data_IF_351066005027
#
_entry.id   IF_351066005027
#
_cell.length_a   1.000
_cell.length_b   1.000
_cell.length_c   1.000
_cell.angle_alpha   90.00
_cell.angle_beta   90.00
_cell.angle_gamma   90.00
#
_symmetry.space_group_name_H-M   'P 1'
#
loop_
_entity.id
_entity.type
_entity.pdbx_description
1 polymer ?
#
# COMPACT_ATOMS: atom_id res chain seq x y z
N UNK A 1 19.84 14.53 -12.05
CA UNK A 1 19.70 13.86 -11.50
C UNK A 1 19.44 14.06 -9.76
N UNK A 2 18.39 13.47 -9.32
CA UNK A 2 17.72 14.05 -7.93
C UNK A 2 18.33 12.76 -7.09
N UNK A 3 19.06 13.54 -6.25
CA UNK A 3 19.51 12.72 -5.63
C UNK A 3 18.90 12.17 -3.66
N UNK A 4 18.11 11.02 -3.90
CA UNK A 4 17.28 10.62 -3.02
C UNK A 4 17.61 9.90 -2.21
N UNK A 5 17.41 10.01 -1.32
CA UNK A 5 17.64 9.16 0.56
C UNK A 5 16.79 8.42 0.79
N UNK A 6 17.94 7.14 1.46
CA UNK A 6 16.40 6.05 1.83
C UNK A 6 17.07 6.08 3.53
N UNK A 7 15.98 5.93 4.22
CA UNK A 7 15.86 5.75 5.72
C UNK A 7 15.25 4.71 5.81
N UNK A 8 15.90 4.23 7.17
CA UNK A 8 14.63 3.30 8.13
C UNK A 8 14.23 3.67 8.84
N UNK A 9 12.30 3.87 8.68
CA UNK A 9 11.19 4.37 9.23
C UNK A 9 11.69 3.92 10.87
N UNK A 10 10.46 4.96 11.60
CA UNK A 10 10.31 5.02 12.57
C UNK A 10 8.65 4.55 13.35
N UNK A 11 8.98 3.44 13.62
CA UNK A 11 7.40 2.88 14.46
C UNK A 11 7.51 1.90 15.58
N UNK A 12 6.57 2.23 16.04
CA UNK A 12 6.26 2.15 17.78
C UNK A 12 5.45 0.41 18.01
N UNK A 13 4.94 -0.28 16.41
CA UNK A 13 4.50 -1.78 16.86
C UNK A 13 4.59 -1.94 14.84
N UNK A 14 3.63 -2.68 14.92
CA UNK A 14 3.12 -3.51 13.20
C UNK A 14 1.93 -4.01 13.62
N UNK A 15 1.71 -3.80 12.35
CA UNK A 15 -0.13 -4.30 11.66
C UNK A 15 -0.41 -4.66 10.82
N UNK A 16 -1.28 -5.33 10.71
CA UNK A 16 -1.53 -6.24 9.28
C UNK A 16 -2.76 -5.76 8.81
N UNK A 17 -3.42 -4.55 9.44
CA UNK A 17 -4.63 -3.77 9.42
C UNK A 17 -4.59 -3.30 7.48
N UNK A 18 -5.95 -3.28 7.39
CA UNK A 18 -6.01 -2.40 5.82
C UNK A 18 -5.39 -1.32 5.54
N UNK A 19 -4.45 -0.92 4.28
CA UNK A 19 -3.57 -0.13 4.39
C UNK A 19 -3.95 1.16 3.25
N UNK A 20 -4.15 2.10 3.21
CA UNK A 20 -5.20 2.78 2.28
C UNK A 20 -4.07 3.78 2.22
N UNK A 21 -3.17 4.63 1.15
CA UNK A 21 -2.19 5.21 0.72
C UNK A 21 -2.51 6.54 1.46
N UNK A 22 -1.59 7.10 2.70
CA UNK A 22 -2.05 8.19 3.41
C UNK A 22 -2.06 9.87 2.60
N UNK A 23 -3.30 10.54 2.24
CA UNK A 23 -2.91 11.92 2.27
C UNK A 23 -2.27 12.52 2.86
N UNK A 24 -2.21 13.89 1.83
CA UNK A 24 -1.75 15.25 3.33
C UNK A 24 -2.53 15.51 4.16
N UNK A 25 -3.26 15.39 4.03
CA UNK A 25 -4.76 15.42 5.50
C UNK A 25 -4.08 14.69 6.65
N UNK A 26 -3.47 13.27 6.66
CA UNK A 26 -3.13 12.28 7.52
C UNK A 26 -1.81 12.78 7.87
N UNK A 27 -1.31 13.83 7.83
CA UNK A 27 0.28 14.49 8.04
C UNK A 27 0.10 15.90 8.81
N UNK A 28 0.46 15.81 9.80
CA UNK A 28 1.08 17.44 10.61
C UNK A 28 1.85 18.15 9.54
N UNK A 29 1.05 19.11 8.37
CA UNK A 29 1.68 19.75 7.63
C UNK A 29 2.99 21.25 8.50
N UNK A 30 2.90 21.26 9.40
CA UNK A 30 3.41 21.71 10.43
C UNK A 30 4.81 21.17 10.91
N UNK A 31 5.08 20.00 11.25
CA UNK A 31 6.48 19.19 11.36
C UNK A 31 6.39 18.30 10.33
N UNK A 32 7.30 18.39 9.58
CA UNK A 32 7.24 17.60 8.26
C UNK A 32 8.50 16.61 9.15
N UNK A 33 9.24 16.72 9.69
CA UNK A 33 10.05 15.84 9.96
C UNK A 33 9.54 14.43 10.91
N UNK A 34 8.81 14.98 11.02
CA UNK A 34 7.76 13.80 12.13
C UNK A 34 7.22 13.17 11.10
N UNK A 35 6.57 13.68 10.02
CA UNK A 35 6.04 12.72 8.74
C UNK A 35 6.77 12.55 8.54
N UNK A 36 7.90 13.05 7.80
CA UNK A 36 9.36 12.02 7.14
C UNK A 36 9.85 10.16 7.80
N UNK A 37 9.95 10.17 8.96
CA UNK A 37 9.78 9.23 9.80
C UNK A 37 8.67 7.97 9.35
N UNK A 38 8.42 8.32 8.63
CA UNK A 38 7.19 7.22 8.26
C UNK A 38 7.08 6.78 6.93
N UNK A 39 7.78 7.09 6.19
CA UNK A 39 8.28 7.31 4.75
C UNK A 39 9.68 6.41 4.57
N UNK A 40 10.24 5.83 3.51
CA UNK A 40 11.54 5.29 3.04
C UNK A 40 12.11 6.26 2.50
N UNK A 41 11.80 7.05 1.50
CA UNK A 41 12.59 7.39 0.69
C UNK A 41 12.36 9.10 0.41
N UNK A 42 13.34 9.70 -0.14
CA UNK A 42 13.28 11.59 0.44
C UNK A 42 13.71 12.58 -0.97
N UNK A 43 13.34 12.72 -1.51
CA UNK A 43 14.37 13.56 -2.68
C UNK A 43 14.78 15.01 -1.99
N UNK A 44 14.28 15.73 -0.75
CA UNK A 44 15.16 16.88 -0.39
C UNK A 44 16.09 16.02 1.36
N UNK A 45 15.71 14.90 1.54
CA UNK A 45 16.33 14.80 3.12
C UNK A 45 15.30 14.48 3.91
N UNK A 46 15.84 13.76 4.62
CA UNK A 46 14.94 13.37 5.97
C UNK A 46 14.90 14.34 7.31
N UNK A 47 15.75 14.81 7.31
CA UNK A 47 16.12 16.05 8.63
C UNK A 47 14.90 17.20 8.60
N UNK A 48 14.97 18.01 7.69
CA UNK A 48 14.44 18.97 7.06
C UNK A 48 13.50 18.92 5.46
N UNK A 49 13.16 18.18 5.46
CA UNK A 49 12.08 18.03 3.80
C UNK A 49 11.67 19.28 4.09
N UNK A 50 11.77 19.51 1.90
CA UNK A 50 11.05 21.18 1.74
C UNK A 50 9.73 20.49 1.64
N UNK A 51 9.06 19.32 0.87
CA UNK A 51 7.58 19.16 1.36
C UNK A 51 7.35 18.07 1.76
N UNK A 52 6.15 17.35 1.32
CA UNK A 52 5.65 16.47 1.58
C UNK A 52 5.79 15.70 0.11
N UNK A 53 5.20 16.25 -1.11
CA UNK A 53 5.12 15.69 -2.28
C UNK A 53 7.04 15.67 -2.74
N UNK A 54 8.35 15.80 -1.55
CA UNK A 54 9.34 14.86 -2.06
C UNK A 54 9.68 13.34 -1.09
N UNK A 55 8.29 13.28 0.14
CA UNK A 55 8.10 11.93 0.34
C UNK A 55 7.83 11.01 -0.45
N UNK A 56 8.53 9.88 -0.73
CA UNK A 56 8.04 8.52 -1.37
C UNK A 56 8.15 7.45 -0.31
N UNK A 57 7.07 6.21 -1.03
CA UNK A 57 6.59 5.09 0.11
C UNK A 57 6.57 5.06 1.29
N UNK A 58 4.91 5.30 1.79
CA UNK A 58 4.71 4.86 3.09
C UNK A 58 4.83 4.49 3.97
N UNK A 59 5.58 3.89 4.40
CA UNK A 59 5.31 1.96 5.18
C UNK A 59 4.27 2.17 6.67
N UNK A 60 4.17 3.50 7.41
CA UNK A 60 3.78 3.74 8.49
C UNK A 60 2.56 4.26 8.54
N UNK A 61 1.86 3.80 9.27
CA UNK A 61 0.53 4.02 9.34
C UNK A 61 0.70 5.39 10.02
N UNK A 62 -0.95 6.04 10.74
CA UNK A 62 -1.68 7.60 10.93
C UNK A 62 -1.18 6.72 12.80
N UNK A 63 -1.11 5.63 13.08
CA UNK A 63 -0.62 4.80 14.35
C UNK A 63 0.93 4.92 14.90
N UNK A 64 1.63 5.27 13.87
CA UNK A 64 3.04 4.70 14.21
C UNK A 64 3.08 3.09 14.21
N UNK A 65 2.21 2.38 13.65
CA UNK A 65 2.49 1.26 13.10
C UNK A 65 3.30 0.84 12.22
N UNK A 66 4.32 0.05 11.83
CA UNK A 66 4.88 -0.65 10.57
C UNK A 66 3.67 -1.53 9.69
N UNK A 67 3.21 -0.79 9.03
CA UNK A 67 2.34 -1.92 7.74
C UNK A 67 2.61 -3.13 6.80
N UNK A 68 2.31 -4.12 6.84
CA UNK A 68 2.52 -4.91 6.23
C UNK A 68 2.27 -4.70 5.08
N UNK A 69 0.99 -4.73 4.81
CA UNK A 69 0.35 -4.14 3.26
C UNK A 69 1.12 -3.19 2.53
N UNK A 70 1.53 -1.98 3.58
CA UNK A 70 2.39 -0.87 3.07
C UNK A 70 3.43 -1.37 2.55
N UNK A 71 4.11 -2.68 3.04
CA UNK A 71 5.80 -2.50 2.31
C UNK A 71 5.37 -3.65 1.30
N UNK A 72 4.80 -4.70 1.09
CA UNK A 72 3.93 -5.42 0.19
C UNK A 72 3.27 -4.29 -1.05
N UNK A 73 2.64 -3.18 -0.77
CA UNK A 73 2.16 -2.01 -1.65
C UNK A 73 3.72 -1.21 -2.34
N UNK A 74 4.93 -1.03 -1.47
CA UNK A 74 6.02 -0.60 -1.66
C UNK A 74 6.79 -1.25 -2.51
N UNK A 75 6.78 -2.80 -2.60
CA UNK A 75 6.91 -3.47 -3.27
C UNK A 75 7.09 -4.09 -4.94
N UNK A 76 5.70 -4.29 -4.72
CA UNK A 76 5.02 -4.82 -5.99
C UNK A 76 3.59 -4.32 -6.03
N UNK A 77 3.25 -3.46 -5.35
CA UNK A 77 2.00 -2.31 -5.64
C UNK A 77 2.18 -0.90 -6.52
N UNK A 78 1.22 -0.68 -6.36
CA UNK A 78 0.78 0.34 -7.58
C UNK A 78 1.71 1.82 -7.06
N UNK A 79 2.33 1.94 -5.78
CA UNK A 79 3.13 3.11 -4.81
C UNK A 79 4.73 2.39 -5.10
N UNK A 80 5.64 1.53 -6.05
CA UNK A 80 6.50 0.81 -5.72
C UNK A 80 7.64 1.86 -6.29
N UNK A 81 8.67 1.62 -6.11
CA UNK A 81 9.88 1.94 -6.42
C UNK A 81 9.95 2.70 -7.96
N UNK A 82 9.45 1.97 -9.07
CA UNK A 82 9.24 2.52 -10.12
C UNK A 82 8.47 3.54 -10.45
N UNK A 83 7.67 4.19 -9.25
CA UNK A 83 6.84 5.00 -9.23
C UNK A 83 7.59 6.28 -9.55
N UNK A 84 9.12 6.24 -8.65
CA UNK A 84 10.00 7.39 -7.88
C UNK A 84 10.23 7.49 -9.60
N UNK A 85 10.12 8.89 -9.53
CA UNK A 85 11.28 9.33 -11.40
C UNK A 85 12.71 9.50 -10.74
N UNK A 86 13.39 9.27 -11.96
CA UNK A 86 14.75 9.75 -11.73
C UNK A 86 15.57 8.62 -11.10
N UNK A 87 14.52 7.30 -10.16
CA UNK A 87 15.56 6.40 -9.51
C UNK A 87 16.50 5.68 -10.09
N UNK A 88 17.82 5.97 -9.37
CA UNK A 88 18.70 5.62 -10.03
C UNK A 88 18.59 3.72 -9.49
N UNK A 89 19.72 2.52 -10.41
CA UNK A 89 18.95 0.89 -10.07
C UNK A 89 20.14 1.06 -8.86
N UNK A 90 20.80 1.50 -8.43
CA UNK A 90 21.83 1.16 -7.27
C UNK A 90 20.57 1.40 -5.77
N UNK A 91 20.01 2.80 -5.99
CA UNK A 91 18.90 3.15 -5.23
C UNK A 91 18.08 2.37 -4.61
N UNK A 92 17.58 2.03 -6.41
CA UNK A 92 16.50 1.00 -5.64
C UNK A 92 16.62 -0.16 -5.76
N UNK A 93 17.66 -0.85 -6.06
CA UNK A 93 18.20 -2.10 -5.10
C UNK A 93 18.03 -2.01 -3.40
N UNK A 94 19.16 -1.21 -3.20
CA UNK A 94 18.46 -0.59 -1.68
C UNK A 94 17.28 -0.69 -1.07
N UNK A 95 16.51 0.20 -1.78
CA UNK A 95 15.50 0.13 -1.18
C UNK A 95 14.52 -1.25 -1.59
N UNK A 96 14.41 -1.57 -2.34
CA UNK A 96 14.16 -3.24 -2.35
C UNK A 96 14.49 -4.28 -1.24
N UNK A 97 15.89 -4.13 -1.08
CA UNK A 97 16.35 -4.96 0.27
C UNK A 97 16.06 -3.91 1.69
N UNK A 98 16.07 -3.11 1.61
CA UNK A 98 15.06 -2.55 2.88
C UNK A 98 14.06 -2.66 2.81
N UNK A 99 12.85 -2.41 2.17
CA UNK A 99 11.42 -3.28 2.24
C UNK A 99 11.58 -4.98 2.63
N UNK A 100 12.72 -6.07 1.93
CA UNK A 100 12.56 -7.15 2.29
C UNK A 100 13.08 -7.41 3.91
N UNK A 101 14.16 -6.70 4.07
CA UNK A 101 14.55 -6.42 5.69
C UNK A 101 13.73 -6.16 6.43
N UNK A 102 12.79 -4.91 6.28
CA UNK A 102 11.64 -4.65 7.38
C UNK A 102 10.74 -5.41 7.39
N UNK A 103 9.90 -6.14 6.51
CA UNK A 103 9.20 -7.18 6.19
C UNK A 103 9.65 -8.35 6.85
N UNK A 104 10.55 -8.74 6.72
CA UNK A 104 11.45 -10.21 7.04
C UNK A 104 11.35 -9.79 8.59
N UNK A 105 12.03 -9.19 9.02
CA UNK A 105 12.28 -8.81 10.81
C UNK A 105 11.45 -8.69 11.54
N UNK A 106 9.94 -7.83 10.75
CA UNK A 106 8.72 -7.76 11.65
C UNK A 106 7.52 -8.69 10.81
N UNK A 107 7.98 -9.64 10.25
CA UNK A 107 6.42 -10.14 9.92
C UNK A 107 7.14 -11.60 9.16
N UNK A 108 6.57 -12.61 10.33
CA UNK A 108 7.23 -14.07 10.27
C UNK A 108 6.55 -14.59 8.36
N UNK A 109 5.21 -14.36 8.05
CA UNK A 109 4.48 -14.17 6.93
C UNK A 109 5.32 -13.66 5.98
N UNK A 110 6.12 -12.62 5.92
CA UNK A 110 6.69 -11.87 4.76
C UNK A 110 7.34 -13.02 3.61
N UNK A 111 7.92 -13.93 4.17
CA UNK A 111 8.67 -14.81 3.29
C UNK A 111 7.79 -15.76 2.42
N UNK A 112 6.33 -16.35 3.19
CA UNK A 112 5.23 -16.89 2.63
C UNK A 112 4.50 -16.73 1.47
N UNK A 113 4.30 -15.00 1.26
CA UNK A 113 3.26 -14.88 0.42
C UNK A 113 4.18 -14.12 -1.10
N UNK A 114 3.99 -15.02 -1.30
CA UNK A 114 4.13 -15.25 -3.26
C UNK A 114 2.79 -14.59 -3.83
N UNK A 115 2.66 -13.45 -3.87
CA UNK A 115 0.99 -13.23 -4.24
C UNK A 115 1.20 -13.35 -5.96
N UNK A 116 0.28 -14.34 -5.97
CA UNK A 116 -0.07 -14.35 -7.43
C UNK A 116 -0.67 -13.09 -8.08
N UNK A 117 0.17 -12.53 -9.07
CA UNK A 117 -1.28 -11.36 -9.51
C UNK A 117 -2.87 -11.42 -9.59
N UNK A 118 -3.27 -12.57 -9.65
CA UNK A 118 -4.54 -13.27 -9.52
C UNK A 118 -5.30 -12.64 -7.98
N UNK A 119 -4.91 -12.51 -7.24
CA UNK A 119 -5.30 -12.38 -5.47
C UNK A 119 -5.46 -11.03 -5.88
N UNK A 120 -4.62 -9.96 -6.40
CA UNK A 120 -4.62 -8.03 -6.00
C UNK A 120 -5.61 -8.24 -6.86
N UNK A 121 -6.49 -8.57 -7.96
CA UNK A 121 -7.40 -8.16 -8.87
C UNK A 121 -8.52 -8.77 -8.15
N UNK A 122 -8.64 -9.85 -7.47
CA UNK A 122 -9.85 -10.31 -6.53
C UNK A 122 -10.21 -9.28 -5.39
N UNK A 123 -9.23 -8.28 -4.97
CA UNK A 123 -9.46 -7.72 -3.59
C UNK A 123 -9.77 -6.46 -4.29
N UNK A 124 -9.41 -5.87 -5.22
CA UNK A 124 -9.87 -5.06 -6.24
C UNK A 124 -11.29 -4.57 -6.71
N UNK A 125 -11.50 -6.15 -7.03
CA UNK A 125 -12.75 -6.40 -7.71
C UNK A 125 -14.54 -6.45 -7.10
N UNK A 126 -13.75 -6.54 -5.36
CA UNK A 126 -14.99 -7.04 -4.84
C UNK A 126 -15.59 -8.45 -5.03
N UNK A 127 -15.01 -9.23 -5.76
CA UNK A 127 -16.07 -10.27 -6.32
C UNK A 127 -15.61 -11.70 -5.52
N UNK A 128 -16.24 -12.26 -4.83
CA UNK A 128 -15.55 -13.65 -3.88
C UNK A 128 -15.48 -14.15 -5.01
N UNK A 129 -14.26 -15.15 -4.63
CA UNK A 129 -13.55 -15.84 -5.15
C UNK A 129 -14.48 -16.77 -4.23
N UNK A 130 -15.38 -17.86 -5.55
CA UNK A 130 -15.68 -19.04 -4.92
C UNK A 130 -15.01 -20.02 -5.27
N UNK A 131 -15.00 -21.00 -3.57
CA UNK A 131 -13.79 -21.48 -2.91
C UNK A 131 -14.63 -23.22 -3.80
N UNK A 132 -14.16 -23.32 -4.85
CA UNK A 132 -14.19 -25.41 -5.03
C UNK A 132 -12.45 -25.57 -5.27
N UNK A 133 -11.68 -25.38 -3.92
CA UNK A 133 -10.63 -26.35 -4.31
C UNK A 133 -10.02 -25.75 -2.70
N UNK A 134 -9.69 -26.60 -1.97
CA UNK A 134 -8.99 -25.88 -0.38
C UNK A 134 -7.69 -26.03 -0.43
N UNK A 135 -7.32 -24.53 -0.04
CA UNK A 135 -6.19 -24.06 0.86
C UNK A 135 -6.86 -23.27 1.99
N UNK A 136 -6.69 -23.22 3.44
CA UNK A 136 -7.32 -22.40 4.28
C UNK A 136 -6.19 -21.57 4.86
N UNK A 137 -6.56 -20.36 3.44
CA UNK A 137 -6.08 -19.10 3.13
C UNK A 137 -6.80 -17.95 3.93
N UNK A 138 -6.49 -17.64 4.83
CA UNK A 138 -7.37 -16.49 5.74
C UNK A 138 -7.77 -15.66 4.95
N UNK A 139 -9.11 -15.64 4.17
CA UNK A 139 -9.51 -14.40 3.32
C UNK A 139 -9.58 -13.25 4.42
N UNK A 140 -9.43 -12.11 3.51
CA UNK A 140 -9.34 -10.94 3.91
C UNK A 140 -11.30 -10.54 3.07
N UNK A 141 -11.70 -10.93 4.48
CA UNK A 141 -13.41 -10.39 4.29
C UNK A 141 -13.58 -9.06 4.05
N UNK A 142 -14.11 -8.58 3.00
CA UNK A 142 -14.71 -6.91 2.83
C UNK A 142 -15.44 -6.97 4.71
N UNK A 143 -15.13 -5.91 5.45
CA UNK A 143 -15.64 -5.82 6.49
C UNK A 143 -17.16 -5.88 6.34
N UNK A 144 -18.11 -6.62 6.89
CA UNK A 144 -19.08 -6.69 7.50
C UNK A 144 -19.40 -5.71 8.63
N UNK A 145 -19.71 -4.75 8.58
CA UNK A 145 -19.87 -3.91 9.61
C UNK A 145 -20.97 -4.11 10.76
N UNK A 146 -20.33 -5.09 11.77
CA UNK A 146 -21.20 -5.65 12.77
C UNK A 146 -21.33 -4.09 13.65
N UNK A 147 -22.59 -2.68 13.14
CA UNK A 147 -23.06 -2.05 13.76
C UNK A 147 -24.58 -2.57 14.59
N UNK A 148 -23.81 -3.12 15.78
CA UNK A 148 -24.80 -3.55 16.81
C UNK A 148 -25.83 -2.21 17.28
N UNK A 149 -26.30 -1.61 16.57
CA UNK A 149 -27.51 -0.31 16.80
C UNK A 149 -28.38 -0.79 16.38
N UNK A 150 -29.34 -0.79 17.36
CA UNK A 150 -30.96 -1.11 17.79
C UNK A 150 -31.61 0.08 16.88
N UNK A 151 -32.09 0.04 15.85
CA UNK A 151 -33.07 0.56 15.45
C UNK A 151 -33.06 1.57 14.06
N UNK A 152 -34.09 1.74 13.20
CA UNK A 152 -34.26 2.70 12.08
C UNK A 152 -33.74 2.41 10.81
N UNK A 153 -34.35 1.35 10.24
CA UNK A 153 -34.78 1.87 8.79
C UNK A 153 -34.36 2.86 7.72
N UNK A 154 -33.35 3.19 7.17
CA UNK A 154 -33.30 4.05 5.47
C UNK A 154 -32.18 2.90 4.65
N UNK A 155 -33.13 2.95 3.25
CA UNK A 155 -32.53 1.99 2.22
C UNK A 155 -31.39 3.29 1.80
N UNK A 156 -30.60 2.83 0.72
CA UNK A 156 -30.02 3.45 -0.40
C UNK A 156 -29.84 2.23 -0.94
N UNK A 157 -30.68 2.50 -2.63
CA UNK A 157 -29.86 2.33 -3.93
C UNK A 157 -29.23 2.80 -4.64
N UNK A 158 -28.05 2.25 -4.59
CA UNK A 158 -27.61 2.86 -5.90
C UNK A 158 -27.14 1.62 -7.36
N UNK A 159 -28.01 1.69 -8.59
CA UNK A 159 -27.72 1.52 -9.49
C UNK A 159 -27.04 2.30 -10.39
N UNK A 160 -25.89 1.37 -10.99
CA UNK A 160 -25.05 2.56 -11.92
C UNK A 160 -24.74 1.08 -12.87
N UNK A 161 -25.74 1.49 -14.09
CA UNK A 161 -25.34 0.41 -14.84
C UNK A 161 -24.28 1.65 -15.85
N UNK A 162 -23.29 0.72 -16.61
CA UNK A 162 -22.24 0.76 -17.46
C UNK A 162 -22.19 -0.50 -18.51
N UNK A 163 -22.62 -0.22 -19.60
CA UNK A 163 -22.73 -1.03 -20.97
C UNK A 163 -22.03 -0.24 -21.66
N UNK A 164 -20.70 -0.99 -22.23
CA UNK A 164 -19.88 -0.18 -23.25
C UNK A 164 -19.03 -1.53 -23.54
N UNK A 165 -18.86 -2.27 -24.24
CA UNK A 165 -18.38 -2.68 -25.64
C UNK A 165 -17.50 -2.28 -26.72
N UNK A 166 -16.76 -3.46 -26.45
CA UNK A 166 -15.68 -3.53 -27.48
C UNK A 166 -14.79 -2.63 -28.58
N UNK A 167 -13.93 -2.53 -28.43
CA UNK A 167 -12.79 -2.85 -29.91
C UNK A 167 -11.71 -3.15 -29.93
N UNK A 168 -11.68 -4.26 -31.47
CA UNK A 168 -10.55 -4.60 -31.84
C UNK A 168 -9.73 -3.87 -32.58
N UNK A 169 -8.51 -4.49 -32.25
CA UNK A 169 -8.13 -3.88 -33.78
C UNK A 169 -5.63 -4.59 -33.17
N UNK A 170 -5.74 -5.09 -34.00
CA UNK A 170 -4.11 -5.18 -34.31
C UNK A 170 -3.17 -4.47 -33.81
N UNK A 171 -2.06 -5.54 -33.08
CA UNK A 171 -1.11 -5.67 -34.35
C UNK A 171 0.17 -6.92 -33.70
N UNK A 172 0.86 -7.43 -33.96
CA UNK A 172 2.03 -8.58 -34.32
C UNK A 172 1.51 -9.83 -33.50
N UNK A 173 1.48 -11.10 -34.06
CA UNK A 173 2.61 -11.76 -35.84
C UNK A 173 1.55 -12.96 -35.76
#
# INVERSE_FOLDING_TARGET
MTEYSIHRPRFTGTTRNDWVFPTEQDFDTSDLSAAADRFLVSASGFEEPDSLDDLYLPVVDRRNELSLNALFAAREGPYDADQIPDLDADTRAELDALIDDLGTEHFEEYQEVVVSNADWAAATSGTPANPAGGVVGNAITPAEASYSSTGATIGLVFLAVATVAVNWLRSRR
#
